data_IF_172300825260
#
_entry.id   IF_172300825260
#
_cell.length_a   1.000
_cell.length_b   1.000
_cell.length_c   1.000
_cell.angle_alpha   90.00
_cell.angle_beta   90.00
_cell.angle_gamma   90.00
#
_symmetry.space_group_name_H-M   'P 1'
#
loop_
_entity.id
_entity.type
_entity.pdbx_description
1 polymer ?
#
# COMPACT_ATOMS: atom_id res chain seq x y z
N UNK A 1 -37.81 -23.95 14.88
CA UNK A 1 -37.04 -22.39 14.61
C UNK A 1 -35.46 -23.15 15.60
N UNK A 2 -35.63 -23.36 16.69
CA UNK A 2 -34.02 -23.98 17.41
C UNK A 2 -32.77 -24.62 16.33
N UNK A 3 -33.09 -25.04 15.31
CA UNK A 3 -31.85 -26.10 14.43
C UNK A 3 -31.42 -24.99 13.75
N UNK A 4 -31.99 -23.71 12.55
CA UNK A 4 -31.67 -22.77 12.09
C UNK A 4 -30.84 -21.19 12.32
N UNK A 5 -31.35 -21.43 14.33
CA UNK A 5 -30.35 -20.36 14.79
C UNK A 5 -28.93 -20.74 14.84
N UNK A 6 -29.02 -22.20 14.85
CA UNK A 6 -27.24 -22.72 15.34
C UNK A 6 -26.52 -22.83 14.05
N UNK A 7 -27.02 -22.93 13.02
CA UNK A 7 -26.30 -22.88 11.95
C UNK A 7 -26.08 -21.45 11.49
N UNK A 8 -26.41 -20.44 11.76
CA UNK A 8 -26.26 -19.06 11.70
C UNK A 8 -25.21 -18.98 12.86
N UNK A 9 -25.32 -19.28 13.89
CA UNK A 9 -24.66 -19.18 15.04
C UNK A 9 -22.86 -19.40 14.66
N UNK A 10 -22.86 -20.34 14.33
CA UNK A 10 -21.93 -21.52 13.93
C UNK A 10 -20.68 -20.45 12.86
N UNK A 11 -21.86 -19.98 11.90
CA UNK A 11 -20.92 -19.18 10.30
C UNK A 11 -20.82 -17.88 10.90
N UNK A 12 -21.60 -17.38 11.74
CA UNK A 12 -20.51 -16.00 12.80
C UNK A 12 -19.72 -16.17 13.37
N UNK A 13 -19.30 -17.62 14.04
CA UNK A 13 -18.71 -17.82 15.01
C UNK A 13 -17.06 -18.05 14.34
N UNK A 14 -17.09 -18.98 12.84
CA UNK A 14 -16.24 -19.53 11.94
C UNK A 14 -15.71 -17.86 11.57
N UNK A 15 -16.50 -16.69 10.97
CA UNK A 15 -15.74 -15.65 10.62
C UNK A 15 -15.78 -14.76 11.59
N UNK A 16 -15.67 -14.86 12.52
CA UNK A 16 -15.34 -14.26 14.06
C UNK A 16 -13.34 -14.54 14.38
N UNK A 17 -13.26 -15.80 14.75
CA UNK A 17 -12.11 -16.65 14.68
C UNK A 17 -11.09 -16.42 13.52
N UNK A 18 -11.57 -16.08 12.15
CA UNK A 18 -10.98 -15.67 11.03
C UNK A 18 -10.76 -14.08 10.85
N UNK A 19 -11.09 -13.38 12.33
CA UNK A 19 -10.89 -11.99 12.19
C UNK A 19 -10.25 -11.42 13.48
N UNK A 20 -9.89 -12.28 14.66
CA UNK A 20 -9.13 -12.00 15.87
C UNK A 20 -7.84 -12.28 15.71
N UNK A 21 -7.33 -13.19 14.73
CA UNK A 21 -5.88 -13.71 14.56
C UNK A 21 -5.37 -12.11 14.35
N UNK A 22 -4.16 -11.83 14.60
CA UNK A 22 -3.12 -10.98 14.29
C UNK A 22 -2.77 -12.05 12.92
N UNK A 23 -3.15 -11.39 11.61
CA UNK A 23 -2.36 -11.84 10.43
C UNK A 23 -1.64 -12.88 10.17
N UNK A 24 -1.44 -13.69 11.21
CA UNK A 24 -0.21 -14.92 11.18
C UNK A 24 0.19 -15.63 9.62
N UNK A 25 1.22 -14.91 9.17
CA UNK A 25 1.78 -15.23 7.51
C UNK A 25 1.94 -16.69 8.02
N UNK A 26 1.42 -17.49 7.19
CA UNK A 26 1.69 -19.02 6.88
C UNK A 26 3.39 -19.13 6.81
N UNK A 27 3.48 -20.53 7.36
CA UNK A 27 5.20 -20.79 7.33
C UNK A 27 5.48 -21.05 6.07
N UNK A 28 4.62 -21.32 4.93
CA UNK A 28 4.88 -21.62 3.76
C UNK A 28 5.30 -19.89 3.04
N UNK A 29 4.31 -19.48 3.19
CA UNK A 29 5.12 -17.97 2.83
C UNK A 29 6.09 -17.22 3.52
N UNK A 30 6.30 -17.37 4.72
CA UNK A 30 7.82 -16.97 5.37
C UNK A 30 8.65 -17.74 4.61
N UNK A 31 8.85 -18.84 4.79
CA UNK A 31 9.63 -19.75 4.07
C UNK A 31 9.62 -19.67 2.92
N UNK A 32 8.86 -19.22 1.33
CA UNK A 32 9.10 -18.63 0.69
C UNK A 32 9.65 -17.01 0.62
N UNK A 33 9.63 -16.19 1.40
CA UNK A 33 9.86 -15.48 1.56
C UNK A 33 11.75 -15.24 1.83
N UNK A 34 12.28 -15.78 2.63
CA UNK A 34 13.40 -16.38 3.25
C UNK A 34 14.47 -16.76 1.87
N UNK A 35 13.45 -17.66 1.24
CA UNK A 35 14.59 -18.41 0.72
C UNK A 35 14.70 -17.39 -0.72
N UNK A 36 13.50 -17.16 -1.22
CA UNK A 36 13.24 -16.60 -2.65
C UNK A 36 13.40 -14.94 -2.98
N UNK A 37 12.61 -14.50 -2.33
CA UNK A 37 12.45 -13.07 -2.01
C UNK A 37 13.78 -12.25 -1.44
N UNK A 38 13.89 -12.99 -0.77
CA UNK A 38 15.45 -11.93 0.47
C UNK A 38 16.76 -12.78 -0.93
N UNK A 39 16.85 -13.82 -1.63
CA UNK A 39 17.83 -13.94 -2.86
C UNK A 39 17.51 -13.07 -3.45
N UNK A 40 16.89 -12.80 -4.41
CA UNK A 40 16.51 -11.69 -5.10
C UNK A 40 16.85 -10.43 -5.02
N UNK A 41 16.29 -10.29 -4.06
CA UNK A 41 17.16 -8.40 -3.06
C UNK A 41 18.66 -8.24 -3.19
N UNK A 42 18.97 -9.64 -2.68
CA UNK A 42 20.58 -9.90 -2.79
C UNK A 42 21.12 -9.50 -4.18
N UNK A 43 20.70 -10.39 -4.82
CA UNK A 43 21.22 -10.18 -6.49
C UNK A 43 20.78 -8.87 -6.82
N UNK A 44 20.05 -8.15 -6.35
CA UNK A 44 19.30 -6.97 -7.08
C UNK A 44 21.25 -5.84 -6.70
N UNK A 45 21.66 -6.03 -5.54
CA UNK A 45 22.43 -5.71 -4.89
C UNK A 45 22.02 -4.67 -3.74
N UNK A 46 22.89 -4.98 -2.61
CA UNK A 46 21.86 -4.38 -0.86
C UNK A 46 21.87 -3.73 -1.26
N UNK A 47 23.05 -2.65 -1.66
CA UNK A 47 23.23 -0.75 -1.71
C UNK A 47 22.56 -0.17 -2.92
N UNK A 48 22.10 -1.34 -3.76
CA UNK A 48 21.36 -0.28 -4.72
C UNK A 48 19.72 -0.46 -4.72
N UNK A 49 19.25 -1.39 -4.18
CA UNK A 49 18.35 -1.74 -3.71
C UNK A 49 17.86 -0.39 -2.44
N UNK A 50 18.26 0.15 -1.78
CA UNK A 50 18.35 0.93 -0.92
C UNK A 50 18.88 2.50 -1.09
N UNK A 51 19.99 2.65 -1.74
CA UNK A 51 20.51 3.53 -1.71
C UNK A 51 21.06 4.46 -0.08
N UNK A 52 21.50 3.10 0.90
CA UNK A 52 21.92 3.04 1.96
C UNK A 52 23.58 3.31 2.00
N UNK A 53 24.29 3.29 0.60
CA UNK A 53 25.69 3.12 0.58
C UNK A 53 26.31 4.44 0.64
N UNK A 54 25.65 5.88 0.93
CA UNK A 54 26.20 6.95 0.66
C UNK A 54 27.35 7.79 2.16
N UNK A 55 28.13 7.01 2.41
CA UNK A 55 28.92 7.32 3.39
C UNK A 55 29.07 6.76 4.83
N UNK A 56 28.77 5.50 5.16
CA UNK A 56 29.36 4.71 6.03
C UNK A 56 29.33 3.30 5.91
N UNK A 57 30.09 2.61 6.97
CA UNK A 57 30.47 1.53 6.99
C UNK A 57 29.30 0.46 6.25
N UNK A 58 29.68 -0.90 6.22
CA UNK A 58 28.63 -2.02 5.18
C UNK A 58 27.84 -2.75 6.85
N UNK A 59 27.02 -1.96 7.21
CA UNK A 59 26.15 -2.18 8.06
C UNK A 59 24.92 -3.06 7.57
N UNK A 60 24.98 -4.09 8.64
CA UNK A 60 23.85 -5.31 8.12
C UNK A 60 22.65 -4.86 8.32
N UNK A 61 21.94 -5.36 7.11
CA UNK A 61 20.73 -5.23 6.66
C UNK A 61 19.45 -6.95 6.83
N UNK A 62 18.51 -6.11 7.24
CA UNK A 62 17.43 -7.24 7.78
C UNK A 62 16.59 -6.82 6.68
N UNK A 63 16.03 -7.87 5.99
CA UNK A 63 14.80 -7.79 5.30
C UNK A 63 13.57 -8.69 5.56
N UNK A 64 12.51 -8.00 5.91
CA UNK A 64 11.60 -8.35 6.29
C UNK A 64 10.13 -8.24 5.83
N UNK A 65 9.32 -9.49 6.28
CA UNK A 65 7.51 -9.73 5.39
C UNK A 65 6.94 -8.52 6.33
N UNK A 66 6.48 -7.66 5.56
CA UNK A 66 5.46 -7.09 6.11
C UNK A 66 3.94 -7.69 6.08
N UNK A 67 3.51 -7.99 4.99
CA UNK A 67 2.45 -8.29 4.39
C UNK A 67 1.90 -9.75 3.21
N UNK A 68 1.15 -10.33 3.41
CA UNK A 68 1.36 -11.44 2.14
C UNK A 68 -0.79 -11.08 1.77
N UNK A 69 -0.71 -10.76 0.63
CA UNK A 69 -1.79 -10.01 0.04
C UNK A 69 -2.29 -11.46 -1.15
N UNK A 70 -3.64 -12.04 -0.28
CA UNK A 70 -3.96 -12.82 -1.46
C UNK A 70 -5.04 -11.99 -2.68
N UNK A 71 -4.96 -12.16 -3.97
CA UNK A 71 -6.05 -11.74 -4.69
C UNK A 71 -6.90 -12.34 -4.97
N UNK A 72 -8.43 -11.61 -4.57
CA UNK A 72 -9.70 -12.89 -5.24
C UNK A 72 -9.55 -13.40 -5.92
N UNK A 73 -10.55 -14.71 -6.23
CA UNK A 73 -10.89 -14.94 -6.92
C UNK A 73 -9.26 -15.50 -8.69
N UNK A 74 -8.20 -15.07 -7.96
CA UNK A 74 -7.20 -15.62 -9.07
C UNK A 74 -5.79 -16.12 -8.13
N UNK A 75 -5.06 -16.69 -8.27
CA UNK A 75 -3.73 -17.05 -8.39
C UNK A 75 -2.85 -16.35 -8.17
N UNK A 76 -3.26 -14.84 -8.17
CA UNK A 76 -2.09 -13.51 -7.60
C UNK A 76 -2.02 -13.74 -6.21
N UNK A 77 -0.61 -13.43 -5.76
CA UNK A 77 -0.48 -13.16 -4.57
C UNK A 77 0.94 -12.05 -4.42
N UNK A 78 0.66 -10.82 -3.69
CA UNK A 78 1.46 -9.86 -3.21
C UNK A 78 2.10 -10.01 -2.12
N UNK A 79 3.44 -10.33 -1.99
CA UNK A 79 4.88 -9.93 -0.91
C UNK A 79 4.91 -8.58 -0.63
N UNK A 80 4.75 -8.31 0.26
CA UNK A 80 5.12 -6.78 0.38
C UNK A 80 6.38 -6.78 1.61
N UNK A 81 7.54 -6.58 1.38
CA UNK A 81 8.80 -6.80 2.00
C UNK A 81 8.89 -5.41 2.01
N UNK A 82 10.04 -4.98 3.19
CA UNK A 82 10.47 -3.74 3.60
C UNK A 82 11.87 -4.32 4.67
N UNK A 83 12.91 -3.28 4.61
CA UNK A 83 14.37 -3.46 4.73
C UNK A 83 14.57 -2.08 5.76
N UNK A 84 15.23 -2.94 6.64
CA UNK A 84 15.82 -2.48 8.11
C UNK A 84 17.19 -2.02 7.98
N UNK A 85 18.09 -0.80 8.10
CA UNK A 85 19.40 -1.34 8.74
C UNK A 85 19.61 -1.28 10.07
N UNK A 86 20.49 -1.26 10.77
CA UNK A 86 20.55 -1.02 12.14
C UNK A 86 20.55 0.47 12.27
N UNK A 87 19.97 1.43 11.91
CA UNK A 87 20.29 3.12 11.95
C UNK A 87 18.81 2.98 12.39
N UNK A 88 18.53 3.29 13.49
CA UNK A 88 17.24 4.08 13.70
C UNK A 88 16.91 5.16 13.56
N UNK A 89 17.10 5.99 12.27
CA UNK A 89 16.51 7.31 11.78
C UNK A 89 14.97 7.92 11.82
N UNK A 90 14.88 8.70 13.13
CA UNK A 90 14.30 9.04 13.35
C UNK A 90 13.07 9.64 11.61
N UNK A 91 13.36 10.18 10.54
CA UNK A 91 12.99 10.78 9.46
C UNK A 91 13.42 10.13 8.00
N UNK A 92 13.83 8.23 8.26
CA UNK A 92 14.37 7.87 7.21
C UNK A 92 13.25 6.78 6.55
N UNK A 93 13.17 7.16 4.89
CA UNK A 93 12.04 6.30 4.35
C UNK A 93 12.56 4.98 4.50
N UNK A 94 11.50 3.83 4.78
CA UNK A 94 11.89 2.50 4.37
C UNK A 94 11.67 1.98 2.84
N UNK A 95 12.96 1.54 2.72
CA UNK A 95 12.85 1.24 1.31
C UNK A 95 11.13 0.00 1.45
N UNK A 96 10.27 0.15 0.65
CA UNK A 96 9.24 -0.90 1.12
C UNK A 96 9.65 -1.66 -0.73
N UNK A 97 9.35 -2.98 -0.99
CA UNK A 97 9.39 -3.82 -1.72
C UNK A 97 8.35 -4.70 -2.47
N UNK A 98 7.42 -4.42 -3.79
CA UNK A 98 6.06 -5.17 -3.89
C UNK A 98 6.51 -6.11 -4.86
N UNK A 99 6.63 -7.35 -4.91
CA UNK A 99 6.86 -8.73 -5.63
C UNK A 99 5.23 -9.34 -5.59
N UNK A 100 4.98 -9.54 -6.77
CA UNK A 100 3.76 -10.13 -7.54
C UNK A 100 4.12 -11.44 -8.08
N UNK A 101 4.02 -12.73 -7.29
CA UNK A 101 3.43 -13.92 -7.54
C UNK A 101 2.52 -14.46 -8.17
N UNK A 102 2.35 -15.45 -8.88
CA UNK A 102 1.16 -16.55 -9.63
C UNK A 102 1.52 -17.75 -8.98
N UNK A 103 0.90 -18.00 -8.00
CA UNK A 103 0.65 -19.87 -7.13
C UNK A 103 0.21 -20.41 -8.42
N UNK A 104 0.48 -21.71 -8.98
CA UNK A 104 0.16 -22.59 -9.32
C UNK A 104 0.26 -23.50 -8.39
N UNK A 105 -0.48 -25.38 -8.39
CA UNK A 105 -0.38 -26.15 -7.56
C UNK A 105 0.42 -25.98 -6.48
N UNK A 106 1.79 -26.29 -7.00
CA UNK A 106 3.28 -26.47 -5.95
C UNK A 106 4.02 -25.72 -6.54
N UNK A 107 3.98 -24.17 -7.28
CA UNK A 107 5.02 -23.19 -7.25
C UNK A 107 4.28 -21.86 -7.50
N UNK A 108 5.17 -21.03 -7.48
CA UNK A 108 5.14 -19.84 -7.08
C UNK A 108 6.11 -19.27 -8.45
N UNK A 109 5.59 -18.40 -9.24
CA UNK A 109 5.86 -17.98 -10.77
C UNK A 109 6.14 -16.09 -10.48
N UNK A 110 7.20 -15.91 -10.63
CA UNK A 110 7.35 -14.09 -10.28
C UNK A 110 6.68 -13.44 -11.35
N UNK A 111 5.63 -12.61 -11.34
CA UNK A 111 5.16 -11.99 -12.42
C UNK A 111 5.64 -10.35 -12.45
N UNK A 112 5.85 -9.73 -11.84
CA UNK A 112 6.17 -8.61 -11.31
C UNK A 112 7.23 -7.93 -10.16
N UNK A 113 7.69 -7.27 -9.87
CA UNK A 113 8.24 -6.45 -8.79
C UNK A 113 8.53 -5.61 -9.16
N UNK A 114 8.45 -3.93 -7.84
CA UNK A 114 8.72 -3.40 -7.87
C UNK A 114 9.65 -2.77 -6.37
N UNK A 115 10.73 -3.00 -7.00
CA UNK A 115 12.26 -3.10 -6.23
C UNK A 115 12.40 -1.79 -5.53
N UNK A 116 11.93 -0.60 -6.15
CA UNK A 116 11.73 1.07 -5.26
C UNK A 116 10.42 1.48 -5.45
N UNK A 117 9.91 0.80 -4.79
CA UNK A 117 8.43 1.91 -4.16
C UNK A 117 8.56 2.83 -3.99
N UNK A 118 9.09 4.27 -4.21
CA UNK A 118 9.41 5.37 -3.07
C UNK A 118 8.43 5.20 -1.84
N UNK A 119 8.77 4.95 -1.08
CA UNK A 119 7.44 4.52 -0.08
C UNK A 119 8.29 5.59 0.86
N UNK A 120 8.18 7.10 0.85
CA UNK A 120 8.14 7.44 2.39
C UNK A 120 7.10 7.38 3.17
N UNK A 121 7.91 6.98 4.09
CA UNK A 121 7.04 6.82 5.60
C UNK A 121 7.64 7.93 6.76
N UNK A 122 6.82 8.93 7.56
CA UNK A 122 7.17 9.32 8.60
C UNK A 122 7.83 8.27 9.52
N UNK A 123 8.83 8.45 10.19
CA UNK A 123 8.62 7.57 11.12
C UNK A 123 9.79 6.11 10.81
N UNK A 124 9.91 5.76 9.28
CA UNK A 124 10.59 4.59 9.17
C UNK A 124 9.81 3.25 9.57
N UNK A 125 8.58 3.35 9.46
CA UNK A 125 7.28 2.41 9.45
C UNK A 125 7.35 1.90 7.56
N UNK A 126 6.81 0.54 7.55
CA UNK A 126 6.28 0.27 6.22
C UNK A 126 4.86 0.89 6.15
N UNK A 127 4.24 1.35 5.27
CA UNK A 127 2.84 1.61 5.02
C UNK A 127 1.83 0.38 5.02
N UNK A 128 0.90 0.54 5.51
CA UNK A 128 -0.11 -0.58 5.63
C UNK A 128 -0.95 -0.47 3.83
N UNK A 129 -0.43 -2.04 2.99
CA UNK A 129 -1.01 -1.69 2.21
C UNK A 129 -2.42 -2.71 2.10
N UNK A 130 -3.43 -2.16 0.99
CA UNK A 130 -4.60 -2.73 1.12
C UNK A 130 -4.93 -3.31 -0.14
N UNK A 131 -6.07 -4.45 -0.13
CA UNK A 131 -6.08 -4.62 -1.38
C UNK A 131 -7.55 -4.03 -1.38
N UNK A 132 -8.04 -3.34 -2.59
CA UNK A 132 -9.08 -2.00 -2.67
C UNK A 132 -9.63 -2.84 -4.40
N UNK A 133 -11.16 -2.91 -4.51
CA UNK A 133 -11.85 -2.88 -5.47
C UNK A 133 -12.33 -1.42 -6.38
N UNK A 134 -11.29 -1.52 -7.36
CA UNK A 134 -11.14 -0.33 -8.18
C UNK A 134 -12.07 -0.70 -9.13
N UNK A 135 -13.09 -1.66 -9.60
CA UNK A 135 -14.35 -1.85 -10.62
C UNK A 135 -14.77 -3.62 -10.90
N UNK A 136 -15.80 -3.21 -11.52
CA UNK A 136 -16.06 -4.51 -11.94
C UNK A 136 -14.99 -6.10 -12.12
N UNK A 137 -14.90 -6.57 -10.91
CA UNK A 137 -13.96 -7.71 -10.74
C UNK A 137 -12.55 -7.51 -11.22
N UNK A 138 -12.23 -5.96 -10.43
CA UNK A 138 -10.52 -5.25 -10.61
C UNK A 138 -10.89 -5.13 -9.65
N UNK A 139 -9.66 -5.83 -9.40
CA UNK A 139 -8.42 -4.99 -7.67
C UNK A 139 -6.92 -4.60 -7.89
N UNK A 140 -6.99 -3.43 -6.97
CA UNK A 140 -5.60 -2.92 -7.13
C UNK A 140 -4.98 -2.79 -5.77
N UNK A 141 -3.90 -2.69 -5.47
CA UNK A 141 -3.01 -2.64 -4.37
C UNK A 141 -2.99 -1.06 -3.95
N UNK A 142 -3.04 -0.80 -2.92
CA UNK A 142 -3.05 0.49 -2.59
C UNK A 142 -2.29 0.92 -1.01
N UNK A 143 -1.67 1.81 -1.05
CA UNK A 143 -1.36 2.24 0.20
C UNK A 143 -1.63 4.14 0.84
N UNK A 144 -1.22 4.25 1.73
CA UNK A 144 -1.36 5.84 1.91
C UNK A 144 0.64 5.96 2.60
N UNK A 145 1.18 7.33 1.80
CA UNK A 145 2.17 7.66 1.92
C UNK A 145 2.62 8.96 2.33
N UNK A 146 2.96 8.81 3.43
CA UNK A 146 4.01 10.13 4.44
C UNK A 146 4.92 10.62 4.09
N UNK A 147 5.26 11.73 3.19
CA UNK A 147 6.16 12.66 3.17
C UNK A 147 6.77 12.90 3.95
N UNK A 148 7.86 13.98 4.64
CA UNK A 148 8.09 14.67 5.22
C UNK A 148 9.48 15.62 4.96
N UNK A 149 9.33 16.55 4.66
CA UNK A 149 10.52 17.34 4.54
C UNK A 149 9.85 19.27 4.93
N UNK A 150 9.89 19.25 6.21
CA UNK A 150 9.32 20.71 6.66
C UNK A 150 7.69 21.01 6.45
N UNK A 151 7.05 19.30 6.04
CA UNK A 151 5.49 19.83 5.82
C UNK A 151 5.00 18.27 6.06
N UNK A 152 4.41 17.69 6.61
CA UNK A 152 3.39 16.26 6.61
C UNK A 152 2.44 16.11 5.16
N UNK A 153 2.58 15.36 4.25
CA UNK A 153 1.87 15.09 3.05
C UNK A 153 1.77 13.51 3.32
N UNK A 154 0.55 13.13 3.04
CA UNK A 154 -0.25 12.11 2.77
C UNK A 154 -0.90 11.77 1.41
N UNK A 155 -0.05 11.18 0.94
CA UNK A 155 -1.00 10.32 -0.78
C UNK A 155 -1.60 8.81 -0.77
N UNK A 156 -2.43 9.00 -1.81
CA UNK A 156 -3.19 7.58 -1.62
C UNK A 156 -2.50 7.55 -2.88
N UNK A 157 -1.73 6.09 -2.87
CA UNK A 157 -1.05 5.47 -4.20
C UNK A 157 -1.64 4.37 -4.09
N UNK A 158 -2.11 4.53 -5.69
CA UNK A 158 -2.99 2.71 -6.01
C UNK A 158 -1.85 2.63 -7.54
N UNK A 159 -1.87 0.77 -7.55
CA UNK A 159 -1.49 0.39 -8.01
C UNK A 159 -2.32 -1.08 -9.05
N UNK A 160 -2.04 -0.69 -10.09
CA UNK A 160 -3.25 -1.65 -11.05
C UNK A 160 -2.20 -2.57 -11.67
N UNK A 161 -2.76 -4.37 -12.14
CA UNK A 161 -2.45 -5.16 -12.79
C UNK A 161 -2.73 -4.74 -14.35
N UNK A 162 -1.51 -4.10 -14.97
CA UNK A 162 -1.62 -4.23 -16.52
C UNK A 162 -0.84 -4.96 -17.45
N UNK A 163 -1.37 -5.82 -18.05
CA UNK A 163 -0.66 -6.93 -18.83
C UNK A 163 0.66 -7.55 -18.04
N UNK A 164 0.12 -8.55 -16.96
CA UNK A 164 1.00 -8.67 -15.83
C UNK A 164 2.26 -7.81 -15.59
N UNK A 165 2.35 -6.04 -15.27
CA UNK A 165 2.98 -5.51 -14.77
C UNK A 165 2.04 -4.75 -13.74
N UNK A 166 3.17 -4.51 -12.52
CA UNK A 166 2.84 -3.84 -11.41
C UNK A 166 2.90 -2.44 -11.96
N UNK A 167 1.81 -1.54 -11.82
CA UNK A 167 1.85 0.10 -12.69
C UNK A 167 1.09 0.98 -11.59
N UNK A 168 2.09 2.05 -11.48
CA UNK A 168 1.63 3.03 -10.50
C UNK A 168 0.33 3.53 -11.47
N UNK A 169 -1.43 3.76 -11.03
CA UNK A 169 -1.84 4.29 -11.75
C UNK A 169 -2.78 5.36 -11.07
N UNK A 170 -2.29 6.16 -9.59
CA UNK A 170 -2.36 7.30 -8.93
C UNK A 170 -1.91 7.09 -7.85
N UNK A 171 -1.38 8.96 -7.53
CA UNK A 171 -0.77 8.98 -6.51
C UNK A 171 -1.71 10.58 -6.12
N UNK A 172 -2.27 10.73 -5.04
CA UNK A 172 -3.49 11.54 -5.01
C UNK A 172 -2.94 12.22 -3.94
N UNK A 173 -3.01 13.21 -3.23
CA UNK A 173 -2.46 14.08 -2.18
C UNK A 173 -3.74 14.19 -1.32
N UNK A 174 -3.47 13.47 -0.20
CA UNK A 174 -5.14 13.59 0.27
C UNK A 174 -4.66 14.57 1.82
N UNK A 175 -3.60 14.50 2.55
CA UNK A 175 -3.46 15.54 3.75
C UNK A 175 -2.69 16.01 3.52
N UNK A 176 -2.68 17.62 3.86
CA UNK A 176 -0.92 17.94 3.77
C UNK A 176 -1.25 19.11 5.37
N UNK A 177 -0.26 19.34 5.95
CA UNK A 177 -0.30 20.36 7.15
C UNK A 177 1.53 20.93 6.85
N UNK A 178 0.95 21.81 6.09
CA UNK A 178 2.27 23.09 6.34
C UNK A 178 2.43 23.74 7.69
N UNK A 179 3.96 24.34 8.18
CA UNK A 179 4.05 25.40 9.24
C UNK A 179 4.77 26.00 8.20
N UNK A 180 3.80 27.67 7.41
CA UNK A 180 4.41 28.38 6.66
C UNK A 180 4.75 29.67 7.79
N UNK A 181 5.52 29.72 8.41
CA UNK A 181 6.66 30.52 9.06
C UNK A 181 5.61 31.61 10.05
N UNK A 182 4.17 31.48 10.02
CA UNK A 182 3.50 32.19 10.77
C UNK A 182 2.14 32.52 10.52
N UNK A 183 1.23 31.18 9.61
CA UNK A 183 -0.03 30.41 9.54
C UNK A 183 -0.20 29.11 9.24
N UNK A 184 -1.02 28.36 10.05
CA UNK A 184 -0.68 26.80 10.15
C UNK A 184 -2.15 26.72 9.02
N UNK A 185 -1.38 25.89 7.80
CA UNK A 185 -2.23 25.19 6.72
C UNK A 185 -2.02 23.93 6.50
N UNK A 186 -3.79 23.60 6.66
CA UNK A 186 -3.80 22.12 6.51
C UNK A 186 -5.29 21.68 5.31
N UNK A 187 -4.95 20.76 5.12
CA UNK A 187 -5.55 19.98 3.86
C UNK A 187 -6.50 18.81 4.28
N UNK A 188 -7.23 18.17 5.11
CA UNK A 188 -7.99 17.03 4.95
C UNK A 188 -8.99 16.99 3.88
N UNK A 189 -8.57 15.28 3.71
CA UNK A 189 -9.00 14.68 2.13
C UNK A 189 -10.13 13.46 2.63
N UNK A 190 -11.39 13.21 2.49
CA UNK A 190 -12.02 12.13 2.60
C UNK A 190 -12.33 11.60 0.95
N UNK A 191 -11.38 10.01 0.71
CA UNK A 191 -11.90 9.69 -0.21
C UNK A 191 -12.82 8.72 -0.35
N UNK A 192 -13.25 8.56 -1.51
CA UNK A 192 -14.51 7.35 -1.71
C UNK A 192 -14.57 6.75 -3.22
N UNK A 193 -14.94 5.64 -3.45
CA UNK A 193 -14.63 5.02 -4.67
C UNK A 193 -16.11 5.01 -5.02
N UNK A 194 -16.62 5.62 -6.33
CA UNK A 194 -17.67 5.94 -7.07
C UNK A 194 -17.82 4.65 -7.73
N UNK A 195 -18.67 3.92 -7.46
CA UNK A 195 -19.21 2.66 -8.22
C UNK A 195 -20.30 2.74 -9.52
N UNK A 196 -19.70 2.24 -10.74
CA UNK A 196 -20.32 2.58 -11.81
C UNK A 196 -20.18 1.48 -12.69
N UNK A 197 -20.68 1.86 -14.32
CA UNK A 197 -20.55 0.40 -14.90
C UNK A 197 -19.52 0.99 -15.65
N UNK A 198 -18.47 1.33 -15.47
CA UNK A 198 -17.08 1.91 -15.71
C UNK A 198 -16.19 0.13 -15.47
N UNK A 199 -15.28 0.00 -16.03
CA UNK A 199 -14.57 -0.62 -15.74
C UNK A 199 -13.52 -0.41 -14.45
N UNK A 200 -13.21 0.69 -13.83
CA UNK A 200 -12.64 1.46 -13.18
C UNK A 200 -13.63 2.45 -12.80
N UNK A 201 -13.87 2.24 -11.61
CA UNK A 201 -14.31 3.61 -10.41
C UNK A 201 -13.91 4.99 -10.38
N UNK A 202 -14.68 5.59 -10.27
CA UNK A 202 -14.17 7.09 -10.46
C UNK A 202 -13.46 7.41 -8.65
N UNK A 203 -12.61 7.89 -8.30
CA UNK A 203 -12.29 8.67 -6.88
C UNK A 203 -13.26 10.19 -6.93
N UNK A 204 -14.13 10.30 -5.44
CA UNK A 204 -14.21 11.53 -5.07
C UNK A 204 -13.62 11.60 -4.16
N UNK A 205 -13.02 12.68 -4.08
CA UNK A 205 -12.40 13.51 -3.18
C UNK A 205 -13.37 14.55 -2.15
N UNK A 206 -13.63 14.64 -0.98
CA UNK A 206 -14.19 15.82 -0.16
C UNK A 206 -12.88 16.45 0.13
N UNK A 207 -13.13 17.89 -0.24
CA UNK A 207 -11.78 18.28 0.21
C UNK A 207 -12.34 19.19 1.16
N UNK A 208 -11.60 19.58 2.53
CA UNK A 208 -11.87 20.30 3.54
C UNK A 208 -10.17 21.71 3.90
N UNK A 209 -9.84 22.60 3.60
CA UNK A 209 -8.95 23.57 3.61
C UNK A 209 -9.23 24.23 4.99
N UNK A 210 -8.18 24.14 6.14
CA UNK A 210 -7.73 24.57 7.56
C UNK A 210 -6.63 25.93 7.60
N UNK A 211 -7.10 26.95 8.09
CA UNK A 211 -6.32 28.01 8.10
C UNK A 211 -6.40 27.81 9.52
N UNK A 212 -4.94 27.63 10.26
CA UNK A 212 -5.07 27.89 12.27
C UNK A 212 -6.27 27.10 12.45
N UNK A 213 -6.74 25.67 12.05
CA UNK A 213 -7.26 25.19 12.57
C UNK A 213 -8.98 25.34 12.24
N UNK A 214 -9.05 27.05 11.33
CA UNK A 214 -10.49 27.03 11.40
C UNK A 214 -10.45 26.79 9.87
N UNK A 215 -11.96 26.01 9.50
CA UNK A 215 -12.16 26.18 8.07
C UNK A 215 -12.43 26.88 7.21
N UNK A 216 -11.80 27.17 6.21
CA UNK A 216 -11.61 28.58 5.24
C UNK A 216 -12.57 27.89 3.66
N UNK A 217 -12.47 26.50 3.41
CA UNK A 217 -12.80 26.18 1.91
C UNK A 217 -13.25 24.78 2.30
N UNK A 218 -14.32 24.35 1.31
CA UNK A 218 -14.94 23.42 1.44
C UNK A 218 -15.32 23.03 -0.18
N UNK A 219 -14.79 21.50 -0.44
CA UNK A 219 -14.89 21.64 -2.37
C UNK A 219 -14.59 20.27 -2.74
N UNK A 220 -14.99 19.65 -3.68
CA UNK A 220 -15.18 18.49 -4.35
C UNK A 220 -14.42 17.96 -5.51
N UNK A 221 -13.56 17.28 -5.61
CA UNK A 221 -13.05 16.98 -6.72
C UNK A 221 -13.51 15.31 -7.26
N UNK A 222 -12.99 15.21 -8.58
CA UNK A 222 -13.09 13.81 -8.97
C UNK A 222 -11.96 13.34 -9.84
N UNK A 223 -11.91 12.44 -9.46
CA UNK A 223 -10.53 11.72 -9.92
C UNK A 223 -10.87 10.42 -10.97
N UNK A 224 -10.95 10.82 -12.71
CA UNK A 224 -11.85 9.74 -13.72
C UNK A 224 -10.35 8.74 -14.10
N UNK A 225 -10.97 7.58 -14.17
CA UNK A 225 -9.70 6.79 -15.11
C UNK A 225 -9.70 6.88 -16.51
N UNK A 226 -8.35 7.40 -17.18
CA UNK A 226 -8.25 7.33 -18.45
C UNK A 226 -7.09 7.35 -18.82
N UNK A 227 -6.86 6.52 -20.23
CA UNK A 227 -5.56 6.17 -20.31
C UNK A 227 -4.37 5.69 -19.66
N UNK A 228 -4.62 4.66 -18.57
CA UNK A 228 -4.09 3.93 -17.37
C UNK A 228 -3.59 4.37 -16.75
N UNK A 229 -4.29 5.72 -16.25
CA UNK A 229 -4.35 6.52 -14.91
C UNK A 229 -5.69 7.41 -14.43
N UNK A 230 -5.45 7.25 -12.78
CA UNK A 230 -6.37 8.69 -13.03
C UNK A 230 -5.95 9.90 -12.52
N UNK A 231 -6.86 10.94 -13.69
CA UNK A 231 -6.28 12.16 -13.17
C UNK A 231 -7.76 13.23 -12.65
N UNK A 232 -7.37 14.12 -12.07
CA UNK A 232 -8.56 15.35 -12.00
C UNK A 232 -9.19 15.34 -13.24
N UNK A 233 -10.82 15.14 -13.10
CA UNK A 233 -11.54 15.72 -13.86
C UNK A 233 -11.92 16.90 -13.60
N UNK A 234 -11.70 17.99 -14.51
CA UNK A 234 -11.60 19.59 -14.16
C UNK A 234 -12.66 19.92 -15.10
#
# INVERSE_FOLDING_TARGET
MKKIFLSILLMLTTNLLALENEKSISKEYQSFFEKEIVSQLKSHGDCKVYNICDGEEKKEISFKLKDVILVPNSNKIYFITYVTNSHSCFACGVATNIFLYEKNKDNMKLISKDLKADVSSTFGEAPDFKLIEVGKNNYSLSYISSQGHGSVQDYLVIFSMEKNKLKKIASINLDSSRDVRMVYHETKTKYTFVKSDKKFYDIKLDVTELEDSKVVKKYKEIYVYKNGKYGLNK
#
